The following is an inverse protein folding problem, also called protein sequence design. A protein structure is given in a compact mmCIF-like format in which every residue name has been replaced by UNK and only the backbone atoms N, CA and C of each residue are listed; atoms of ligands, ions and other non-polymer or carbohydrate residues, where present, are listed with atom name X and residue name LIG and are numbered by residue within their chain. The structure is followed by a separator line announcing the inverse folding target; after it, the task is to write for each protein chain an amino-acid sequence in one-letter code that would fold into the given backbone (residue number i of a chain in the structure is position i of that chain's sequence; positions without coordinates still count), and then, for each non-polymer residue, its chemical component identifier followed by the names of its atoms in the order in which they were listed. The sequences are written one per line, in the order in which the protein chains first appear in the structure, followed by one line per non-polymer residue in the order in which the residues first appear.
data_IF_418023229241
#
_entry.id   IF_418023229241
#
_cell.length_a   1.000
_cell.length_b   1.000
_cell.length_c   1.000
_cell.angle_alpha   90.00
_cell.angle_beta   90.00
_cell.angle_gamma   90.00
#
_symmetry.space_group_name_H-M   'P 1'
#
loop_
_entity.id
_entity.type
_entity.pdbx_description
1 polymer ?
#
# COMPACT_ATOMS: atom_id res chain seq x y z
N UNK A 1 -48.77 80.70 -4.40
CA UNK A 1 -47.46 81.32 -4.04
C UNK A 1 -47.11 80.13 -3.27
N UNK A 2 -46.00 79.15 -3.38
CA UNK A 2 -45.99 77.73 -2.82
C UNK A 2 -44.09 78.80 -2.06
N UNK A 3 -44.33 78.49 -0.44
CA UNK A 3 -43.02 79.18 0.01
C UNK A 3 -42.09 77.85 0.13
N UNK A 4 -40.66 77.67 -0.54
CA UNK A 4 -39.49 77.13 -0.51
C UNK A 4 -39.32 76.17 0.96
N UNK A 5 -38.71 74.96 1.33
CA UNK A 5 -38.81 74.33 2.33
C UNK A 5 -37.63 75.14 2.64
N UNK A 6 -37.23 74.31 4.12
CA UNK A 6 -35.70 75.09 5.19
C UNK A 6 -34.89 74.10 4.97
N UNK A 7 -33.62 74.89 4.97
CA UNK A 7 -32.30 73.88 4.48
C UNK A 7 -32.02 73.12 5.75
N UNK A 8 -31.05 71.94 5.60
CA UNK A 8 -31.28 70.95 6.61
C UNK A 8 -29.95 71.25 7.28
N UNK A 9 -30.07 70.99 8.45
CA UNK A 9 -28.74 70.64 9.98
C UNK A 9 -27.88 71.06 9.60
N UNK A 10 -26.40 71.69 9.29
CA UNK A 10 -25.28 71.54 10.01
C UNK A 10 -24.95 70.20 10.42
N UNK A 11 -24.23 69.32 9.87
CA UNK A 11 -23.30 68.18 10.27
C UNK A 11 -22.36 68.57 11.31
N UNK A 12 -22.46 68.61 12.75
CA UNK A 12 -21.98 68.57 13.79
C UNK A 12 -20.39 68.04 14.13
N UNK A 13 -19.38 69.17 14.39
CA UNK A 13 -17.82 68.56 14.49
C UNK A 13 -17.55 67.23 15.70
N UNK A 14 -18.88 66.24 16.19
CA UNK A 14 -18.53 65.52 16.61
C UNK A 14 -18.52 64.08 16.29
N UNK A 15 -19.03 63.85 15.19
CA UNK A 15 -18.68 62.78 14.65
C UNK A 15 -17.28 62.14 13.84
N UNK A 16 -16.47 63.48 13.40
CA UNK A 16 -15.40 63.25 13.00
C UNK A 16 -14.37 63.03 14.36
N UNK A 17 -14.36 62.79 15.35
CA UNK A 17 -13.64 62.82 16.58
C UNK A 17 -13.98 61.35 17.04
N UNK A 18 -15.26 60.87 16.94
CA UNK A 18 -15.45 59.64 17.23
C UNK A 18 -15.12 58.41 16.04
N UNK A 19 -15.19 58.80 15.20
CA UNK A 19 -14.82 57.68 13.98
C UNK A 19 -13.15 58.04 13.91
N UNK A 20 -12.54 58.72 14.17
CA UNK A 20 -11.04 58.67 14.45
C UNK A 20 -10.44 57.87 15.35
N UNK A 21 -11.54 57.99 16.94
CA UNK A 21 -10.95 57.06 18.35
C UNK A 21 -11.05 55.35 18.08
N UNK A 22 -12.52 55.16 16.63
CA UNK A 22 -12.45 53.93 16.82
C UNK A 22 -11.54 53.40 15.55
N UNK A 23 -10.75 53.95 14.40
CA UNK A 23 -10.00 53.98 13.50
C UNK A 23 -8.13 53.89 14.26
N UNK A 24 -8.15 54.41 15.55
CA UNK A 24 -6.94 54.65 16.53
C UNK A 24 -7.23 53.10 17.44
N UNK A 25 -8.40 52.74 18.04
CA UNK A 25 -8.55 51.73 18.55
C UNK A 25 -7.85 50.79 18.01
N UNK A 26 -8.93 50.44 16.64
CA UNK A 26 -9.00 49.37 15.91
C UNK A 26 -7.63 49.19 15.21
N UNK A 27 -6.40 49.89 14.76
CA UNK A 27 -5.41 50.19 14.53
C UNK A 27 -4.41 49.31 16.20
N UNK A 28 -5.10 50.02 16.93
CA UNK A 28 -3.70 49.37 18.64
C UNK A 28 -4.36 47.84 18.40
N UNK A 29 -5.70 47.77 18.08
CA UNK A 29 -6.19 46.30 18.61
C UNK A 29 -5.20 45.08 17.62
N UNK A 30 -4.93 45.67 16.38
CA UNK A 30 -4.53 45.20 15.25
C UNK A 30 -2.87 45.00 15.73
N UNK A 31 -2.23 45.96 16.06
CA UNK A 31 -0.59 45.84 16.41
C UNK A 31 -0.85 44.96 17.55
N UNK A 32 -1.50 44.98 18.61
CA UNK A 32 -1.56 44.03 20.00
C UNK A 32 -1.90 43.15 19.59
N UNK A 33 -2.63 42.45 18.29
CA UNK A 33 -2.56 41.24 17.98
C UNK A 33 -1.22 40.74 17.30
N UNK A 34 -0.62 41.22 16.37
CA UNK A 34 0.28 41.02 15.61
C UNK A 34 1.61 40.62 16.72
N UNK A 35 1.58 41.69 17.53
CA UNK A 35 2.49 41.63 18.65
C UNK A 35 2.63 40.17 19.91
N UNK A 36 1.30 39.83 19.59
CA UNK A 36 0.87 38.40 20.50
C UNK A 36 1.17 37.17 19.31
N UNK A 37 0.86 37.38 18.14
CA UNK A 37 1.71 36.39 17.30
C UNK A 37 2.89 36.37 16.96
N UNK A 38 3.82 37.57 17.52
CA UNK A 38 4.88 37.71 17.00
C UNK A 38 6.02 36.97 18.72
N UNK A 39 5.49 37.07 19.63
CA UNK A 39 5.99 36.64 20.91
C UNK A 39 5.81 35.16 21.12
N UNK A 40 5.15 34.83 20.63
CA UNK A 40 4.93 33.15 20.37
C UNK A 40 6.05 32.43 19.35
N UNK A 41 6.76 32.89 19.00
CA UNK A 41 8.02 32.39 17.92
C UNK A 41 9.36 32.37 18.86
N UNK A 42 9.78 32.40 19.73
CA UNK A 42 11.40 32.61 20.17
C UNK A 42 10.96 31.23 21.36
N UNK A 43 11.05 30.16 21.45
CA UNK A 43 11.81 29.61 21.95
C UNK A 43 11.91 28.05 21.01
N UNK A 44 12.68 27.82 20.14
CA UNK A 44 13.27 27.09 19.25
C UNK A 44 14.59 26.54 20.55
N UNK A 45 13.94 25.16 21.31
CA UNK A 45 13.90 24.11 21.71
C UNK A 45 13.77 23.12 20.38
N UNK A 46 15.05 22.05 19.84
CA UNK A 46 15.20 21.07 18.82
C UNK A 46 14.11 20.47 19.50
N UNK A 47 12.74 20.15 18.45
CA UNK A 47 12.17 19.71 18.16
C UNK A 47 11.98 18.14 18.49
N UNK A 48 11.76 17.69 19.53
CA UNK A 48 12.00 16.22 19.35
C UNK A 48 10.83 15.82 18.24
N UNK A 49 10.93 14.68 17.75
CA UNK A 49 9.85 14.14 16.25
C UNK A 49 8.39 13.66 17.33
N UNK A 50 7.45 14.33 16.77
CA UNK A 50 6.45 14.16 16.90
C UNK A 50 6.28 12.50 17.48
N UNK A 51 5.60 12.20 18.69
CA UNK A 51 5.82 11.13 19.35
C UNK A 51 5.29 10.08 18.50
N UNK A 52 5.84 9.04 18.31
CA UNK A 52 5.23 7.78 17.41
C UNK A 52 3.98 7.17 17.86
N UNK A 53 3.22 6.85 16.95
CA UNK A 53 2.07 6.13 17.59
C UNK A 53 2.50 5.02 18.75
N UNK A 54 1.69 5.00 20.14
CA UNK A 54 2.02 4.15 20.67
C UNK A 54 1.53 2.76 20.53
N UNK A 55 1.10 2.65 19.55
CA UNK A 55 0.35 1.29 18.91
C UNK A 55 1.44 0.73 17.98
N UNK A 56 1.68 1.94 17.27
CA UNK A 56 2.85 1.06 16.10
C UNK A 56 4.21 0.61 16.47
N UNK A 57 4.73 1.07 17.80
CA UNK A 57 5.91 0.35 18.47
C UNK A 57 5.28 -0.11 20.00
N UNK A 58 5.66 -1.05 20.45
CA UNK A 58 5.86 -2.12 21.40
C UNK A 58 7.46 -1.04 21.69
N UNK A 59 7.71 -0.71 23.15
CA UNK A 59 8.73 0.07 23.00
C UNK A 59 10.36 -0.86 22.96
N UNK A 60 10.56 -0.59 21.76
CA UNK A 60 11.96 -0.97 21.91
C UNK A 60 13.22 -0.68 22.71
N UNK A 61 12.59 -0.56 23.76
CA UNK A 61 14.52 0.05 24.35
C UNK A 61 15.64 -1.22 23.64
N UNK A 62 16.63 -0.77 24.01
CA UNK A 62 17.57 -1.27 23.30
C UNK A 62 18.46 -1.96 24.89
N UNK A 63 17.46 -3.28 24.96
CA UNK A 63 18.14 -4.23 25.67
C UNK A 63 19.42 -5.00 25.31
N UNK A 64 20.64 -4.59 25.33
CA UNK A 64 22.05 -4.77 25.14
C UNK A 64 21.74 -5.98 25.86
N UNK A 65 21.33 -7.43 25.62
CA UNK A 65 21.84 -8.40 26.31
C UNK A 65 22.52 -9.07 25.52
N UNK A 66 24.16 -9.24 26.17
CA UNK A 66 24.90 -9.61 24.95
C UNK A 66 24.93 -11.41 24.98
N UNK A 67 23.91 -12.07 25.57
CA UNK A 67 23.89 -13.37 25.15
C UNK A 67 23.07 -13.94 24.42
N UNK A 68 22.24 -13.28 23.94
CA UNK A 68 21.71 -14.29 22.66
C UNK A 68 22.16 -14.68 21.20
N UNK A 69 23.45 -14.04 21.44
CA UNK A 69 24.29 -14.30 19.86
C UNK A 69 25.03 -15.81 19.35
N UNK A 70 24.26 -16.20 20.49
CA UNK A 70 24.56 -17.94 20.60
C UNK A 70 24.28 -19.17 20.42
N UNK A 71 23.21 -18.65 19.69
CA UNK A 71 21.90 -20.19 19.21
C UNK A 71 21.75 -20.39 17.94
N UNK A 72 22.64 -19.31 16.90
CA UNK A 72 21.90 -19.51 15.20
C UNK A 72 23.32 -19.80 14.22
N UNK A 73 24.54 -20.70 15.09
CA UNK A 73 25.48 -21.17 14.65
C UNK A 73 25.92 -22.59 14.96
N UNK A 74 25.01 -23.22 14.27
CA UNK A 74 25.35 -24.87 13.91
C UNK A 74 25.40 -24.55 12.30
N UNK A 75 26.72 -24.38 11.77
CA UNK A 75 27.10 -24.37 10.32
C UNK A 75 27.31 -25.89 9.97
N UNK A 76 26.77 -26.68 9.60
CA UNK A 76 27.52 -28.26 9.61
C UNK A 76 28.42 -27.83 7.89
N UNK A 77 29.39 -27.24 8.25
CA UNK A 77 30.83 -27.74 7.77
C UNK A 77 30.83 -29.08 6.80
N UNK A 78 30.21 -29.49 5.92
CA UNK A 78 30.09 -30.22 5.10
C UNK A 78 31.12 -30.16 3.90
N UNK A 79 32.26 -30.72 3.97
CA UNK A 79 33.55 -30.64 2.87
C UNK A 79 32.76 -30.89 1.75
N UNK A 80 32.84 -29.56 1.00
CA UNK A 80 32.75 -29.49 -0.34
C UNK A 80 33.94 -29.23 -0.90
N UNK A 81 34.40 -30.56 -1.77
CA UNK A 81 35.41 -30.28 -2.47
C UNK A 81 35.35 -29.16 -3.80
N UNK A 82 36.21 -28.31 -3.85
CA UNK A 82 36.33 -27.65 -5.01
C UNK A 82 35.87 -28.08 -6.30
N UNK A 83 34.94 -27.51 -7.11
CA UNK A 83 34.39 -27.31 -8.29
C UNK A 83 33.92 -26.25 -8.84
N UNK A 84 35.33 -25.44 -9.23
CA UNK A 84 34.86 -23.91 -9.46
C UNK A 84 34.02 -23.99 -10.59
N UNK A 85 32.69 -23.94 -10.89
CA UNK A 85 31.78 -23.11 -11.99
C UNK A 85 30.60 -22.58 -12.06
N UNK A 86 29.85 -22.73 -10.70
CA UNK A 86 28.87 -22.29 -10.62
C UNK A 86 28.74 -20.59 -9.54
N UNK A 87 28.04 -19.90 -9.74
CA UNK A 87 28.15 -18.80 -9.37
C UNK A 87 26.87 -19.37 -7.92
N UNK A 88 27.01 -19.04 -6.61
CA UNK A 88 26.32 -18.73 -5.52
C UNK A 88 25.18 -18.60 -5.58
N UNK A 89 24.30 -19.38 -5.84
CA UNK A 89 22.71 -18.99 -6.03
C UNK A 89 21.98 -17.82 -5.32
N UNK A 90 21.43 -16.54 -6.03
CA UNK A 90 20.86 -15.86 -5.65
C UNK A 90 20.79 -15.75 -4.33
N UNK A 91 20.69 -15.09 -3.62
CA UNK A 91 20.17 -14.74 -2.34
C UNK A 91 18.60 -13.84 -2.20
N UNK A 92 17.64 -14.97 -1.50
CA UNK A 92 16.44 -14.98 -1.58
C UNK A 92 15.90 -13.38 -1.05
N UNK A 93 15.01 -12.23 -1.85
CA UNK A 93 14.86 -10.98 -1.79
C UNK A 93 13.87 -11.35 -0.29
N UNK A 94 13.75 -9.83 0.48
CA UNK A 94 12.83 -9.88 1.10
C UNK A 94 11.42 -8.62 0.54
N UNK A 95 10.51 -8.89 0.87
CA UNK A 95 9.26 -8.56 0.10
C UNK A 95 8.40 -8.00 1.86
N UNK A 96 7.32 -6.48 1.23
CA UNK A 96 6.84 -6.11 1.96
C UNK A 96 5.09 -5.55 1.61
N UNK A 97 4.91 -6.25 2.73
CA UNK A 97 3.35 -6.93 2.55
C UNK A 97 2.56 -5.61 3.22
N UNK A 98 1.73 -4.85 2.54
CA UNK A 98 0.44 -3.86 3.01
C UNK A 98 -1.08 -5.03 2.65
N UNK A 99 -1.71 -5.80 3.77
CA UNK A 99 -2.63 -6.11 4.03
C UNK A 99 -4.16 -5.37 4.18
N UNK A 100 -4.92 -5.24 3.61
CA UNK A 100 -5.95 -4.17 3.83
C UNK A 100 -7.06 -4.75 3.72
N UNK A 101 -7.93 -4.55 4.55
CA UNK A 101 -9.34 -4.57 4.87
C UNK A 101 -10.42 -3.85 5.35
N UNK A 102 -11.69 -3.76 5.36
CA UNK A 102 -12.99 -3.23 5.95
C UNK A 102 -13.36 -3.80 7.18
N UNK A 103 -14.53 -3.19 7.07
CA UNK A 103 -15.46 -3.71 8.09
C UNK A 103 -15.66 -5.73 8.23
N UNK A 104 -15.51 -6.19 9.06
CA UNK A 104 -15.64 -7.92 9.16
C UNK A 104 -14.66 -8.50 8.32
N UNK A 105 -13.45 -7.80 7.88
CA UNK A 105 -12.30 -8.23 6.98
C UNK A 105 -11.33 -9.06 8.17
N UNK A 106 -11.11 -8.90 9.60
CA UNK A 106 -10.33 -9.24 10.08
C UNK A 106 -9.84 -10.64 10.28
N UNK A 107 -10.76 -12.09 9.86
CA UNK A 107 -10.68 -13.04 9.97
C UNK A 107 -10.03 -12.95 8.59
N UNK A 108 -10.51 -12.87 7.51
CA UNK A 108 -10.04 -12.36 5.98
C UNK A 108 -8.40 -12.46 6.14
N UNK A 109 -8.26 -11.03 6.63
CA UNK A 109 -6.64 -10.49 7.11
C UNK A 109 -5.96 -11.55 7.25
N UNK A 110 -6.53 -12.33 8.45
CA UNK A 110 -5.42 -12.98 9.43
C UNK A 110 -5.60 -14.45 8.55
N UNK A 111 -6.35 -14.98 7.99
CA UNK A 111 -6.40 -16.12 6.85
C UNK A 111 -4.92 -16.11 5.34
N UNK A 112 -5.55 -14.50 4.86
CA UNK A 112 -4.41 -14.16 3.64
C UNK A 112 -2.76 -14.18 4.61
N UNK A 113 -2.85 -13.52 5.89
CA UNK A 113 -1.74 -13.12 6.88
C UNK A 113 -0.63 -14.31 6.51
N UNK A 114 -1.97 -15.82 7.13
CA UNK A 114 -1.18 -16.94 7.18
C UNK A 114 -1.10 -17.42 6.24
N UNK A 115 -1.11 -17.21 5.07
CA UNK A 115 -0.99 -18.02 3.59
C UNK A 115 0.57 -16.96 2.63
N UNK A 116 0.10 -15.97 3.32
CA UNK A 116 1.84 -15.44 2.83
C UNK A 116 2.95 -15.07 3.83
N UNK A 117 2.62 -15.69 4.90
CA UNK A 117 3.92 -15.59 5.95
C UNK A 117 4.80 -16.10 5.56
N UNK A 118 5.84 -15.60 5.91
CA UNK A 118 7.25 -15.79 5.55
C UNK A 118 8.49 -14.79 6.30
N UNK A 119 9.79 -15.67 7.09
CA UNK A 119 9.98 -15.01 8.26
C UNK A 119 11.05 -13.56 7.72
N UNK A 120 11.43 -13.96 6.42
CA UNK A 120 11.90 -13.15 5.46
C UNK A 120 11.02 -11.36 5.67
N UNK A 121 10.12 -11.75 4.83
CA UNK A 121 9.12 -10.63 4.82
C UNK A 121 8.64 -9.73 5.88
N UNK A 122 8.06 -8.73 6.01
CA UNK A 122 7.62 -7.49 6.44
C UNK A 122 5.98 -7.57 6.35
N UNK A 123 5.15 -7.26 7.21
CA UNK A 123 3.71 -7.51 7.35
C UNK A 123 3.27 -5.98 7.73
N UNK A 124 2.23 -5.27 7.28
CA UNK A 124 2.17 -4.08 7.85
C UNK A 124 0.29 -4.63 7.20
N UNK A 125 -0.69 -4.52 8.65
CA UNK A 125 -2.05 -4.72 8.25
C UNK A 125 -2.59 -3.92 9.04
N UNK A 126 -3.56 -3.21 7.67
CA UNK A 126 -4.86 -2.21 8.06
C UNK A 126 -6.29 -2.80 7.95
N UNK A 127 -6.75 -2.43 9.24
CA UNK A 127 -7.98 -2.65 8.87
C UNK A 127 -8.86 -1.43 9.14
N UNK A 128 -9.39 -0.50 8.17
CA UNK A 128 -9.85 0.43 8.46
C UNK A 128 -10.95 1.15 9.01
N UNK A 129 -10.86 2.42 8.91
CA UNK A 129 -11.86 2.53 10.05
C UNK A 129 -13.68 2.85 9.80
N UNK A 130 -14.17 1.85 8.61
CA UNK A 130 -15.20 1.53 8.66
C UNK A 130 -15.59 -0.14 9.55
N UNK A 131 -14.65 -0.37 10.19
CA UNK A 131 -14.42 -1.47 10.96
C UNK A 131 -14.77 -1.38 12.64
N UNK A 132 -15.16 -1.83 13.37
CA UNK A 132 -15.10 -2.09 14.52
C UNK A 132 -14.01 -1.63 15.20
N UNK A 133 -13.88 -1.13 16.71
CA UNK A 133 -12.71 -1.13 17.78
C UNK A 133 -12.53 -2.02 17.90
N UNK A 134 -13.06 -2.95 18.22
CA UNK A 134 -13.29 -4.22 19.04
C UNK A 134 -12.67 -5.34 17.87
N UNK A 135 -12.81 -5.10 16.29
CA UNK A 135 -12.34 -5.81 15.57
C UNK A 135 -11.07 -5.56 15.13
N UNK A 136 -10.53 -4.52 15.01
CA UNK A 136 -9.31 -3.80 15.31
C UNK A 136 -8.01 -4.41 16.22
N UNK A 137 -9.15 -4.25 17.71
CA UNK A 137 -8.22 -4.55 18.61
C UNK A 137 -7.71 -6.38 18.62
N UNK A 138 -9.06 -6.70 18.07
CA UNK A 138 -8.99 -7.91 18.04
C UNK A 138 -7.95 -8.55 16.89
N UNK A 139 -7.95 -8.20 16.26
CA UNK A 139 -6.81 -8.61 14.82
C UNK A 139 -5.58 -7.90 15.72
N UNK A 140 -5.06 -7.21 16.03
CA UNK A 140 -4.05 -6.76 16.92
C UNK A 140 -3.28 -7.85 17.80
N UNK A 141 -4.33 -8.10 19.12
CA UNK A 141 -4.08 -8.93 19.75
C UNK A 141 -3.84 -9.91 19.51
N UNK A 142 -4.58 -10.72 18.26
CA UNK A 142 -4.32 -12.09 17.40
C UNK A 142 -2.76 -12.44 17.23
N UNK A 143 -2.55 -10.76 16.35
CA UNK A 143 -1.19 -10.86 16.10
C UNK A 143 -0.06 -10.83 16.85
N UNK A 144 -0.25 -10.26 17.84
CA UNK A 144 0.66 -10.25 19.02
C UNK A 144 0.41 -11.92 19.86
N UNK A 145 -0.64 -12.63 19.92
CA UNK A 145 -0.47 -14.01 20.21
C UNK A 145 0.53 -15.16 19.90
N UNK A 146 0.31 -14.79 18.21
CA UNK A 146 1.18 -15.82 17.54
C UNK A 146 2.73 -15.98 17.60
N UNK A 147 3.30 -17.10 18.20
CA UNK A 147 4.66 -17.20 18.83
C UNK A 147 5.15 -16.73 17.47
N UNK A 148 5.17 -17.18 16.20
CA UNK A 148 5.58 -16.78 14.97
C UNK A 148 6.06 -15.47 14.68
N UNK A 149 5.29 -14.88 14.91
CA UNK A 149 5.02 -13.09 14.60
C UNK A 149 6.25 -12.17 16.05
N UNK A 150 5.91 -13.22 16.97
CA UNK A 150 7.02 -12.17 18.38
C UNK A 150 9.02 -12.55 18.11
N UNK A 151 8.79 -14.02 17.38
CA UNK A 151 9.89 -14.13 17.50
C UNK A 151 10.69 -13.50 16.33
N UNK A 152 9.72 -13.30 15.06
CA UNK A 152 10.25 -12.83 13.77
C UNK A 152 10.37 -11.10 13.94
N UNK A 153 9.28 -11.03 15.01
CA UNK A 153 8.56 -8.86 14.88
C UNK A 153 8.89 -8.28 13.56
N UNK A 154 8.26 -9.11 12.56
CA UNK A 154 7.93 -8.97 10.90
C UNK A 154 6.48 -8.76 10.71
N UNK A 155 5.49 -8.83 11.92
CA UNK A 155 4.03 -8.51 10.98
C UNK A 155 3.58 -7.39 12.06
N UNK A 156 3.30 -6.43 11.93
CA UNK A 156 2.77 -4.89 12.41
C UNK A 156 1.15 -5.05 11.77
N UNK A 157 0.57 -3.82 12.93
CA UNK A 157 -1.07 -3.38 12.77
C UNK A 157 -1.11 -1.94 12.92
N UNK A 158 -1.50 -1.20 11.75
CA UNK A 158 -2.19 -0.01 11.96
C UNK A 158 -2.88 0.54 13.10
N UNK A 159 -2.14 1.76 13.79
CA UNK A 159 -2.75 1.90 15.42
C UNK A 159 -3.90 3.06 14.72
N UNK A 160 -3.23 3.74 14.00
CA UNK A 160 -4.36 4.87 13.44
C UNK A 160 -4.78 4.39 12.18
N UNK A 161 -5.62 3.89 12.28
CA UNK A 161 -6.36 3.56 10.96
C UNK A 161 -7.29 4.51 10.27
N UNK A 162 -7.30 4.71 8.89
CA UNK A 162 -7.82 5.38 7.82
C UNK A 162 -8.96 4.82 7.24
N UNK A 163 -10.06 5.65 6.60
CA UNK A 163 -11.52 5.29 5.81
C UNK A 163 -10.24 5.10 4.43
N UNK A 164 -10.46 3.77 3.99
CA UNK A 164 -10.17 3.35 2.33
C UNK A 164 -11.62 3.04 1.54
N UNK A 165 -12.11 4.06 1.07
CA UNK A 165 -12.19 3.93 -0.21
C UNK A 165 -12.21 3.13 -1.35
N UNK A 166 -12.54 2.21 -1.70
CA UNK A 166 -11.82 1.92 -2.85
C UNK A 166 -12.42 2.13 -4.58
N UNK A 167 -13.32 2.77 -3.98
CA UNK A 167 -14.06 3.96 -5.64
C UNK A 167 -13.40 5.42 -5.43
N UNK A 168 -13.02 5.83 -4.30
CA UNK A 168 -12.26 7.02 -4.02
C UNK A 168 -11.02 6.97 -4.03
N UNK A 169 -10.06 8.44 -3.20
CA UNK A 169 -8.95 8.30 -3.49
C UNK A 169 -8.30 8.22 -2.27
N UNK A 170 -9.20 8.26 -0.92
CA UNK A 170 -8.43 7.86 0.15
C UNK A 170 -7.79 6.15 0.33
N UNK A 171 -8.48 5.47 -0.41
CA UNK A 171 -7.78 3.81 -1.15
C UNK A 171 -6.34 4.51 -1.32
N UNK A 172 -5.84 5.42 -2.11
CA UNK A 172 -4.54 5.74 -2.60
C UNK A 172 -3.67 5.74 -1.44
N UNK A 173 -4.69 7.04 -0.69
CA UNK A 173 -3.53 7.47 0.30
C UNK A 173 -3.41 6.51 1.55
N UNK A 174 -3.99 5.63 1.94
CA UNK A 174 -4.16 4.93 2.41
C UNK A 174 -2.81 3.61 2.54
N UNK A 175 -3.11 3.39 1.26
CA UNK A 175 -1.83 2.61 0.20
C UNK A 175 -0.39 3.40 0.62
N UNK A 176 -0.55 4.28 0.54
CA UNK A 176 1.06 5.89 0.15
C UNK A 176 1.10 5.28 1.70
N UNK A 177 0.43 5.69 2.90
CA UNK A 177 0.57 6.08 4.23
C UNK A 177 0.86 4.37 4.75
N UNK A 178 0.88 3.39 4.44
CA UNK A 178 1.36 2.10 5.01
C UNK A 178 3.18 1.91 3.88
N UNK A 179 2.42 2.40 3.21
CA UNK A 179 4.38 2.52 2.51
C UNK A 179 5.23 2.97 2.91
N UNK A 180 4.53 4.53 3.58
CA UNK A 180 5.95 5.30 3.92
C UNK A 180 6.12 4.41 5.77
N UNK A 181 4.94 3.63 6.17
CA UNK A 181 5.11 2.97 7.60
C UNK A 181 6.10 1.97 7.56
N UNK A 182 6.10 1.13 6.30
CA UNK A 182 7.20 -0.24 6.21
C UNK A 182 8.65 0.24 5.49
N UNK A 183 8.81 1.54 5.33
CA UNK A 183 10.04 2.58 4.56
C UNK A 183 10.87 2.13 6.11
N UNK A 184 10.37 2.89 7.06
CA UNK A 184 10.42 3.69 8.57
C UNK A 184 10.39 2.39 9.25
N UNK A 185 9.69 1.36 9.29
CA UNK A 185 9.86 -0.28 9.77
C UNK A 185 10.97 -0.87 9.84
N UNK A 186 11.71 -0.74 8.21
CA UNK A 186 12.44 -1.63 7.56
C UNK A 186 13.21 -1.22 6.49
N UNK A 187 14.60 -0.75 6.74
CA UNK A 187 15.64 -1.00 5.18
C UNK A 187 15.59 -1.85 4.10
N UNK A 188 15.05 -3.24 4.96
CA UNK A 188 15.80 -4.63 3.78
C UNK A 188 14.73 -4.96 3.61
N UNK A 189 14.12 -4.40 2.60
CA UNK A 189 13.00 -5.26 1.58
C UNK A 189 13.27 -4.92 0.00
N UNK A 190 13.00 -5.79 -0.65
CA UNK A 190 13.43 -5.15 -2.12
C UNK A 190 11.99 -4.37 -2.87
N UNK A 191 10.47 -5.70 -2.56
CA UNK A 191 9.78 -5.02 -3.18
C UNK A 191 8.58 -5.06 -2.36
N UNK A 192 7.50 -4.04 -2.41
CA UNK A 192 6.54 -3.70 -1.63
C UNK A 192 5.19 -4.06 -2.38
N UNK A 193 4.09 -5.27 -2.11
CA UNK A 193 3.33 -5.37 -2.52
C UNK A 193 1.85 -5.05 -1.50
N UNK A 194 0.99 -4.32 -2.00
CA UNK A 194 -0.55 -4.36 -1.90
C UNK A 194 -1.25 -5.44 -1.62
N UNK A 195 -2.23 -5.68 -0.94
CA UNK A 195 -2.98 -7.09 -0.54
C UNK A 195 -4.51 -6.29 0.19
N UNK A 196 -5.54 -6.63 -0.77
CA UNK A 196 -6.94 -6.35 0.00
C UNK A 196 -7.26 -8.01 0.10
N UNK A 197 -7.99 -7.78 1.45
CA UNK A 197 -8.71 -9.04 2.18
C UNK A 197 -9.61 -9.61 1.30
N UNK A 198 -9.70 -9.30 -0.13
CA UNK A 198 -10.57 -10.59 -0.73
C UNK A 198 -9.65 -11.44 -1.69
N UNK A 199 -7.64 -10.59 -1.68
CA UNK A 199 -7.05 -11.37 -2.26
C UNK A 199 -6.60 -12.60 -1.82
N UNK A 200 -5.87 -13.51 -2.66
CA UNK A 200 -5.23 -14.82 -2.25
C UNK A 200 -4.12 -15.66 -3.07
N UNK A 201 -3.09 -16.08 -2.49
CA UNK A 201 -2.07 -16.00 -3.32
C UNK A 201 -2.74 -17.88 -4.04
N UNK A 202 -2.03 -18.33 -5.05
CA UNK A 202 -1.54 -19.13 -6.32
C UNK A 202 -0.57 -19.62 -6.23
N UNK A 203 0.42 -19.16 -5.24
CA UNK A 203 1.73 -19.77 -5.09
C UNK A 203 2.57 -19.61 -3.72
N UNK A 204 3.51 -20.64 -3.38
CA UNK A 204 3.85 -20.64 -1.80
C UNK A 204 4.60 -19.40 -2.11
N UNK A 205 5.04 -18.81 -0.62
CA UNK A 205 6.28 -17.67 -0.14
C UNK A 205 7.53 -18.24 -1.02
N UNK A 206 7.80 -19.49 -0.73
CA UNK A 206 9.11 -20.08 -1.50
C UNK A 206 8.95 -20.36 -2.59
N UNK A 207 7.70 -20.36 -3.55
CA UNK A 207 7.78 -20.16 -5.14
C UNK A 207 8.13 -18.68 -5.79
N UNK A 208 7.91 -18.15 -4.49
CA UNK A 208 7.30 -16.31 -4.97
C UNK A 208 8.79 -16.01 -5.00
N UNK A 209 9.27 -16.20 -3.79
CA UNK A 209 11.04 -15.35 -3.39
C UNK A 209 11.93 -16.43 -4.31
N UNK A 210 11.88 -17.79 -4.69
CA UNK A 210 12.55 -18.37 -5.49
C UNK A 210 12.82 -17.39 -6.75
N UNK A 211 11.64 -17.63 -7.76
CA UNK A 211 11.16 -17.01 -8.93
C UNK A 211 12.23 -15.37 -8.59
N UNK A 212 11.62 -14.34 -7.66
CA UNK A 212 12.25 -13.29 -7.72
C UNK A 212 13.34 -13.39 -7.63
N UNK A 213 13.93 -13.65 -6.83
CA UNK A 213 15.17 -13.80 -6.29
C UNK A 213 16.47 -14.07 -7.70
N UNK A 214 15.41 -14.21 -9.08
CA UNK A 214 16.68 -14.00 -9.98
C UNK A 214 16.00 -12.92 -11.29
N UNK A 215 15.33 -11.95 -10.46
CA UNK A 215 15.05 -11.28 -11.54
C UNK A 215 15.25 -9.03 -10.71
N UNK A 216 16.16 -8.94 -11.38
CA UNK A 216 16.47 -7.56 -11.09
C UNK A 216 15.06 -6.70 -10.36
N UNK A 217 16.42 -6.38 -8.89
CA UNK A 217 15.48 -6.05 -8.01
C UNK A 217 14.23 -4.46 -8.21
N UNK A 218 15.19 -3.35 -9.24
CA UNK A 218 14.33 -2.18 -9.94
C UNK A 218 13.12 -2.78 -10.53
N UNK A 219 12.70 -4.16 -10.85
CA UNK A 219 11.73 -4.20 -12.39
C UNK A 219 10.25 -3.92 -11.02
N UNK A 220 8.86 -3.40 -11.79
CA UNK A 220 7.90 -3.24 -11.52
C UNK A 220 6.56 -3.86 -11.89
N UNK A 221 5.88 -4.60 -11.66
CA UNK A 221 4.52 -5.72 -11.66
C UNK A 221 3.63 -4.52 -11.85
N UNK A 222 3.22 -3.64 -12.50
CA UNK A 222 2.14 -3.00 -12.65
C UNK A 222 1.30 -3.02 -14.45
N UNK A 223 0.16 -3.71 -14.45
CA UNK A 223 -0.99 -3.74 -15.44
C UNK A 223 -1.17 -2.24 -15.71
N UNK A 224 -0.74 -2.33 -16.91
CA UNK A 224 -1.14 -0.58 -17.66
C UNK A 224 -1.55 -1.07 -18.74
N UNK A 225 -2.91 0.66 -19.19
CA UNK A 225 -3.25 0.17 -20.88
C UNK A 225 -2.60 1.89 -21.34
N UNK A 226 -2.11 1.59 -22.35
CA UNK A 226 -1.02 3.21 -22.87
C UNK A 226 -2.16 4.10 -23.60
N UNK A 227 -3.20 3.38 -23.67
CA UNK A 227 -4.75 4.25 -24.84
C UNK A 227 -5.67 4.05 -23.25
N UNK A 228 -5.96 5.69 -23.20
CA UNK A 228 -7.46 5.85 -22.22
C UNK A 228 -8.30 5.95 -23.60
N UNK A 229 -9.39 5.10 -23.59
CA UNK A 229 -10.56 5.47 -24.39
C UNK A 229 -11.22 6.57 -24.24
N UNK A 230 -12.29 6.82 -24.95
CA UNK A 230 -13.75 8.35 -24.70
C UNK A 230 -14.02 7.49 -23.14
N UNK A 231 -14.32 6.14 -23.03
CA UNK A 231 -14.71 5.48 -21.86
C UNK A 231 -14.57 5.69 -20.62
N UNK A 232 -13.20 5.89 -20.28
CA UNK A 232 -12.36 5.16 -19.73
C UNK A 232 -11.76 6.79 -18.95
N UNK A 233 -11.50 7.64 -20.43
CA UNK A 233 -11.58 9.34 -19.80
C UNK A 233 -12.80 10.21 -19.12
N UNK A 234 -13.99 9.36 -19.64
CA UNK A 234 -15.42 9.82 -19.17
C UNK A 234 -15.37 9.60 -17.52
N UNK A 235 -14.19 8.03 -17.27
CA UNK A 235 -14.87 8.19 -15.82
C UNK A 235 -13.95 8.77 -15.05
N UNK A 236 -12.84 9.46 -15.49
CA UNK A 236 -11.63 10.33 -15.25
C UNK A 236 -12.23 11.80 -14.68
N UNK A 237 -13.14 12.24 -15.77
CA UNK A 237 -13.49 13.81 -15.54
C UNK A 237 -14.34 13.99 -14.32
N UNK A 238 -15.09 12.79 -13.96
CA UNK A 238 -15.83 13.84 -12.79
C UNK A 238 -14.68 14.13 -11.58
N UNK A 239 -15.51 15.08 -10.43
CA UNK A 239 -14.65 15.42 -9.31
C UNK A 239 -15.46 15.01 -8.43
N UNK A 240 -14.85 14.31 -7.78
CA UNK A 240 -15.21 13.79 -6.35
C UNK A 240 -14.17 14.61 -5.02
N UNK A 241 -15.81 14.28 -4.00
CA UNK A 241 -14.82 14.31 -2.61
C UNK A 241 -15.13 12.94 -1.81
N UNK A 242 -13.84 12.93 -1.24
CA UNK A 242 -13.86 11.14 -1.24
C UNK A 242 -14.00 11.53 0.71
N UNK A 243 -14.44 11.63 1.32
CA UNK A 243 -14.87 11.52 2.90
C UNK A 243 -13.63 11.43 3.72
N UNK A 244 -13.03 9.92 3.29
CA UNK A 244 -11.97 9.03 3.76
C UNK A 244 -10.69 10.06 3.77
N UNK A 245 -10.50 10.94 3.06
CA UNK A 245 -9.25 12.18 3.31
C UNK A 245 -9.26 13.13 3.90
N UNK A 246 -10.72 13.41 4.24
CA UNK A 246 -10.46 14.07 5.61
C UNK A 246 -11.13 13.68 6.71
N UNK A 247 -10.85 11.95 7.24
CA UNK A 247 -11.66 11.55 8.50
C UNK A 247 -12.81 12.10 9.13
N UNK A 248 -13.52 11.80 7.40
CA UNK A 248 -15.32 12.34 7.69
C UNK A 248 -15.85 11.38 8.22
N UNK A 249 -16.96 11.56 9.33
CA UNK A 249 -18.08 10.47 9.28
C UNK A 249 -19.03 10.49 8.32
N UNK A 250 -18.87 10.93 7.74
CA UNK A 250 -19.60 10.96 6.41
C UNK A 250 -19.37 9.45 5.37
N UNK A 251 -20.53 8.92 5.05
CA UNK A 251 -19.81 7.39 4.60
C UNK A 251 -20.23 7.34 3.07
N UNK A 252 -20.53 8.58 2.34
CA UNK A 252 -21.00 8.49 0.83
C UNK A 252 -19.94 9.98 0.44
N UNK A 253 -19.28 9.08 -1.08
CA UNK A 253 -18.86 10.35 -1.52
C UNK A 253 -19.53 11.37 -2.52
N UNK A 254 -19.27 12.25 -2.25
CA UNK A 254 -20.29 13.42 -3.12
C UNK A 254 -18.96 13.66 -4.48
N UNK A 255 -19.98 13.74 -5.53
CA UNK A 255 -20.10 14.12 -6.90
C UNK A 255 -20.09 15.52 -7.28
N UNK A 256 -19.17 16.16 -7.34
CA UNK A 256 -19.75 17.39 -8.23
C UNK A 256 -20.70 17.56 -9.53
N UNK A 257 -21.09 18.66 -9.91
CA UNK A 257 -21.79 18.63 -10.76
C UNK A 257 -21.00 19.12 -12.53
N UNK A 258 -19.90 19.74 -12.02
CA UNK A 258 -18.58 20.09 -12.88
C UNK A 258 -17.87 18.80 -13.26
N UNK A 259 -17.57 18.42 -14.85
CA UNK A 259 -16.78 17.60 -14.79
C UNK A 259 -15.43 18.59 -15.20
N UNK A 260 -13.80 17.85 -14.99
CA UNK A 260 -12.61 18.58 -15.48
C UNK A 260 -12.24 17.97 -17.12
N UNK A 261 -11.61 18.58 -17.51
CA UNK A 261 -10.61 18.02 -18.52
C UNK A 261 -9.23 17.26 -17.95
N UNK A 262 -9.03 16.59 -18.97
CA UNK A 262 -7.63 15.97 -18.67
C UNK A 262 -6.77 16.70 -18.82
N UNK A 263 -5.26 16.46 -17.28
CA UNK A 263 -4.58 16.96 -17.56
C UNK A 263 -3.35 16.92 -18.81
N UNK A 264 -2.84 17.92 -19.19
CA UNK A 264 -1.90 18.53 -20.48
C UNK A 264 -0.49 17.94 -19.89
N UNK A 265 -0.12 18.40 -18.29
CA UNK A 265 1.27 17.93 -17.98
C UNK A 265 1.73 16.72 -17.75
N UNK A 266 1.13 15.87 -17.70
CA UNK A 266 1.73 13.87 -18.09
C UNK A 266 -0.10 13.66 -18.89
N UNK A 267 0.69 12.27 -18.96
CA UNK A 267 -0.52 11.60 -20.22
C UNK A 267 -1.07 10.30 -18.39
N UNK A 268 -2.30 10.32 -18.95
CA UNK A 268 -2.81 9.61 -17.47
C UNK A 268 -2.61 8.09 -18.43
N UNK A 269 -2.32 7.16 -17.35
CA UNK A 269 -2.36 5.71 -17.82
C UNK A 269 -3.57 4.54 -16.71
N UNK A 270 -4.08 3.85 -17.33
CA UNK A 270 -4.74 3.10 -16.09
C UNK A 270 -4.82 2.14 -16.02
N UNK A 271 -4.66 1.37 -14.96
CA UNK A 271 -4.33 -0.20 -14.63
C UNK A 271 -5.21 -1.29 -13.53
N UNK A 272 -4.52 -1.67 -12.90
CA UNK A 272 -4.92 -2.34 -11.76
C UNK A 272 -4.89 -1.60 -10.50
N UNK A 273 -5.49 -1.44 -9.60
CA UNK A 273 -4.98 -0.76 -7.85
C UNK A 273 -3.64 -1.83 -7.32
N UNK A 274 -3.63 -3.27 -7.76
CA UNK A 274 -2.75 -4.22 -7.50
C UNK A 274 -1.69 -4.02 -8.44
N UNK A 275 -0.20 -4.15 -7.66
CA UNK A 275 0.89 -4.08 -7.99
C UNK A 275 2.23 -4.99 -7.15
N UNK A 276 3.11 -4.62 -7.86
CA UNK A 276 4.77 -5.37 -7.38
C UNK A 276 5.27 -4.30 -7.55
N UNK A 277 5.74 -3.35 -6.58
CA UNK A 277 6.43 -1.83 -7.37
C UNK A 277 8.06 -2.57 -6.19
N UNK A 278 8.87 -1.74 -6.95
CA UNK A 278 10.36 -2.42 -6.52
C UNK A 278 10.00 -1.12 -5.37
N UNK A 279 11.40 -0.83 -4.09
CA UNK A 279 11.70 -0.18 -2.77
C UNK A 279 11.91 1.17 -3.74
N UNK A 280 12.53 1.39 -4.54
CA UNK A 280 12.79 2.57 -5.15
C UNK A 280 11.69 3.09 -5.82
N UNK A 281 10.47 2.97 -6.03
CA UNK A 281 9.87 3.44 -6.40
C UNK A 281 8.74 4.06 -5.49
N UNK A 282 8.60 3.25 -4.52
CA UNK A 282 8.47 3.54 -3.17
C UNK A 282 9.14 4.86 -2.37
N UNK A 283 10.08 4.74 -2.25
CA UNK A 283 11.28 6.02 -1.80
C UNK A 283 10.84 7.07 -2.56
N UNK A 284 10.79 7.09 -3.92
CA UNK A 284 10.25 8.54 -5.22
C UNK A 284 9.44 8.71 -4.66
N UNK A 285 7.98 8.02 -4.81
CA UNK A 285 7.03 8.42 -4.07
C UNK A 285 6.78 9.41 -2.69
N UNK A 286 7.67 8.61 -1.81
CA UNK A 286 7.43 9.24 -0.45
C UNK A 286 8.36 10.08 -0.09
N UNK A 287 9.75 9.93 -0.78
CA UNK A 287 10.76 10.62 0.29
C UNK A 287 11.28 11.37 -1.23
N UNK A 288 11.38 11.10 -1.95
CA UNK A 288 11.95 11.79 -3.20
C UNK A 288 11.44 13.17 -3.51
N UNK A 289 12.48 13.89 -4.23
CA UNK A 289 12.57 15.20 -4.29
C UNK A 289 11.68 15.49 -5.75
N UNK A 290 11.36 15.04 -6.32
CA UNK A 290 10.73 14.81 -7.64
C UNK A 290 8.84 15.29 -7.51
N UNK A 291 9.11 16.75 -8.17
CA UNK A 291 7.68 17.03 -8.45
C UNK A 291 6.17 15.52 -8.57
N UNK A 292 6.51 15.20 -10.03
CA UNK A 292 5.45 14.10 -10.16
C UNK A 292 4.71 13.70 -9.30
N UNK A 293 5.05 12.64 -8.11
CA UNK A 293 4.48 12.26 -7.19
C UNK A 293 3.79 12.85 -6.68
N UNK A 294 3.62 14.16 -6.18
CA UNK A 294 2.94 15.30 -5.37
C UNK A 294 2.04 15.37 -6.34
N UNK A 295 2.36 16.05 -7.50
CA UNK A 295 1.17 16.96 -8.13
C UNK A 295 0.27 15.86 -8.95
N UNK A 296 0.56 14.80 -9.41
CA UNK A 296 -0.58 13.57 -9.80
C UNK A 296 -1.12 13.36 -8.49
N UNK A 297 -0.86 13.28 -7.04
CA UNK A 297 -1.31 13.03 -5.84
C UNK A 297 -2.03 13.55 -6.17
N UNK A 298 -1.69 15.03 -6.03
CA UNK A 298 -3.08 16.59 -5.86
C UNK A 298 -4.14 16.21 -6.99
N UNK A 299 -3.78 15.93 -7.89
CA UNK A 299 -4.81 16.29 -8.98
C UNK A 299 -5.46 14.58 -8.68
N UNK A 300 -5.23 13.60 -8.18
CA UNK A 300 -5.91 12.22 -7.73
C UNK A 300 -6.75 12.65 -7.18
N UNK A 301 -6.54 13.51 -5.99
CA UNK A 301 -7.18 13.15 -4.76
C UNK A 301 -8.62 13.61 -4.50
N UNK A 302 -9.24 14.17 -5.84
CA UNK A 302 -10.67 14.37 -6.74
C UNK A 302 -10.69 13.84 -8.08
N UNK A 303 -9.98 12.65 -7.75
CA UNK A 303 -10.57 11.24 -8.77
C UNK A 303 -11.07 10.56 -8.98
N UNK A 304 -11.84 9.27 -9.20
CA UNK A 304 -12.65 8.38 -9.10
C UNK A 304 -11.53 7.02 -9.14
N UNK A 305 -11.32 5.86 -8.06
CA UNK A 305 -10.31 5.10 -8.43
C UNK A 305 -9.07 5.43 -8.77
N UNK A 306 -8.53 6.40 -7.99
CA UNK A 306 -7.25 7.04 -8.01
C UNK A 306 -6.58 6.15 -8.35
N UNK A 307 -6.61 4.59 -7.17
CA UNK A 307 -5.09 3.72 -7.04
C UNK A 307 -5.09 3.26 -8.28
N UNK A 308 -5.90 2.81 -9.16
CA UNK A 308 -6.16 2.32 -10.44
C UNK A 308 -5.21 2.93 -11.67
N UNK A 309 -4.94 4.41 -10.85
CA UNK A 309 -4.39 5.62 -12.37
C UNK A 309 -2.99 5.82 -11.47
N UNK A 310 -2.83 6.37 -10.26
CA UNK A 310 -1.63 6.86 -9.75
C UNK A 310 0.14 5.61 -10.03
N UNK A 311 0.14 4.78 -9.97
CA UNK A 311 1.23 3.65 -9.97
C UNK A 311 1.26 4.01 -11.37
N UNK A 312 0.37 3.25 -12.57
CA UNK A 312 0.51 3.05 -14.11
C UNK A 312 1.32 4.28 -14.21
N UNK A 313 0.53 5.63 -14.15
CA UNK A 313 0.90 7.12 -14.76
C UNK A 313 1.93 7.39 -14.15
N UNK A 314 2.12 7.58 -12.85
CA UNK A 314 3.80 7.46 -12.35
C UNK A 314 4.91 7.29 -12.99
N UNK A 315 4.73 5.89 -13.06
CA UNK A 315 5.88 4.94 -13.49
C UNK A 315 6.34 5.36 -15.11
N UNK A 316 5.33 5.68 -15.76
CA UNK A 316 5.04 5.74 -17.47
C UNK A 316 5.66 7.13 -17.75
N UNK A 317 5.12 8.08 -16.75
CA UNK A 317 5.45 9.26 -17.23
C UNK A 317 7.10 9.35 -16.45
N UNK A 318 7.75 8.70 -15.71
CA UNK A 318 8.64 9.08 -15.06
C UNK A 318 9.95 8.48 -16.04
N UNK A 319 11.31 9.19 -16.06
CA UNK A 319 12.47 8.50 -17.29
C UNK A 319 12.98 7.26 -16.31
N UNK A 320 13.48 7.69 -15.17
CA UNK A 320 13.48 6.50 -14.66
C UNK A 320 13.26 5.43 -14.14
N UNK A 321 11.89 4.98 -14.30
CA UNK A 321 11.20 3.88 -14.31
C UNK A 321 10.61 3.30 -15.89
N UNK A 322 10.35 4.23 -16.32
CA UNK A 322 9.31 4.05 -17.96
C UNK A 322 10.16 2.56 -18.18
N UNK A 323 11.56 1.93 -17.93
CA UNK A 323 12.19 0.74 -18.79
C UNK A 323 11.83 -0.12 -17.39
N UNK A 324 11.69 -0.07 -16.61
CA UNK A 324 11.38 -1.22 -15.80
C UNK A 324 10.20 -1.58 -15.38
N UNK A 325 8.88 -1.10 -16.31
CA UNK A 325 7.42 -1.73 -15.95
C UNK A 325 7.47 -2.59 -16.41
N UNK A 326 6.88 -4.03 -16.14
CA UNK A 326 6.20 -5.10 -16.52
C UNK A 326 4.60 -4.86 -16.62
N UNK A 327 4.20 -4.75 -17.42
CA UNK A 327 2.60 -4.85 -17.75
C UNK A 327 1.90 -6.06 -17.72
N UNK A 328 1.67 -6.17 -16.44
CA UNK A 328 1.03 -7.37 -15.58
C UNK A 328 1.25 -7.72 -13.44
N UNK A 329 0.45 -7.45 -13.08
CA UNK A 329 0.61 -6.94 -11.64
C UNK A 329 0.50 -8.48 -11.13
N UNK A 330 0.82 -9.56 -11.90
CA UNK A 330 0.85 -10.57 -10.89
C UNK A 330 0.21 -10.83 -10.29
N UNK A 331 -1.32 -10.87 -10.84
CA UNK A 331 -2.93 -11.08 -10.38
C UNK A 331 -3.90 -11.88 -11.59
N UNK A 332 -4.59 -12.85 -10.86
CA UNK A 332 -5.53 -13.46 -11.74
C UNK A 332 -6.77 -12.85 -11.42
N UNK A 333 -7.43 -12.07 -12.59
CA UNK A 333 -8.83 -11.45 -12.07
C UNK A 333 -9.61 -11.87 -13.27
N UNK A 334 -11.17 -12.39 -13.07
CA UNK A 334 -12.28 -12.69 -14.07
C UNK A 334 -13.31 -11.70 -14.03
N UNK A 335 -13.57 -10.89 -15.16
CA UNK A 335 -14.37 -10.00 -15.40
C UNK A 335 -15.66 -10.16 -16.35
N UNK A 336 -16.63 -9.92 -15.70
CA UNK A 336 -18.41 -10.08 -15.93
C UNK A 336 -18.50 -9.41 -17.29
N UNK A 337 -19.74 -9.53 -18.11
CA UNK A 337 -19.92 -8.34 -19.09
C UNK A 337 -19.96 -7.41 -19.15
N UNK A 338 -19.71 -6.91 -18.11
CA UNK A 338 -20.18 -4.90 -17.68
C UNK A 338 -18.47 -4.88 -17.21
N UNK A 339 -17.02 -5.63 -17.80
CA UNK A 339 -15.86 -5.51 -17.30
C UNK A 339 -15.68 -5.25 -15.85
N UNK A 340 -16.46 -5.39 -14.88
CA UNK A 340 -15.95 -5.28 -13.84
C UNK A 340 -15.67 -6.86 -13.31
N UNK A 341 -14.82 -6.27 -12.24
CA UNK A 341 -14.14 -8.05 -11.70
C UNK A 341 -15.74 -8.73 -10.83
N UNK A 342 -15.33 -9.95 -11.26
CA UNK A 342 -16.34 -10.91 -10.48
C UNK A 342 -15.44 -11.78 -9.33
N UNK A 343 -16.25 -11.96 -8.73
CA UNK A 343 -15.92 -13.13 -7.31
C UNK A 343 -15.83 -14.22 -8.05
N UNK A 344 -14.36 -14.66 -7.62
CA UNK A 344 -13.42 -16.07 -8.11
C UNK A 344 -14.41 -16.96 -7.11
N UNK A 345 -14.73 -18.37 -8.02
CA UNK A 345 -15.21 -19.34 -7.52
C UNK A 345 -14.45 -20.76 -7.83
N UNK A 346 -14.96 -21.72 -7.51
CA UNK A 346 -14.57 -23.19 -7.73
C UNK A 346 -14.43 -23.59 -9.02
N UNK A 347 -15.29 -23.01 -10.08
CA UNK A 347 -15.15 -23.11 -11.54
C UNK A 347 -13.95 -22.71 -12.30
N UNK A 348 -13.63 -21.88 -11.30
CA UNK A 348 -12.26 -20.76 -11.91
C UNK A 348 -11.16 -21.33 -11.48
N UNK A 349 -11.07 -22.30 -10.97
CA UNK A 349 -9.90 -23.02 -10.46
C UNK A 349 -8.70 -23.09 -11.27
N UNK A 350 -9.62 -23.70 -11.99
CA UNK A 350 -8.09 -24.42 -13.32
C UNK A 350 -7.64 -23.32 -13.73
N UNK A 351 -8.04 -22.61 -14.44
CA UNK A 351 -7.93 -20.85 -15.12
C UNK A 351 -7.38 -20.23 -14.12
N UNK A 352 -7.47 -20.47 -12.65
CA UNK A 352 -6.51 -19.57 -11.96
C UNK A 352 -4.74 -19.89 -12.25
N UNK A 353 -5.45 -21.45 -11.75
CA UNK A 353 -3.38 -22.19 -11.94
C UNK A 353 -2.99 -21.85 -13.22
N UNK A 354 -3.81 -22.33 -14.14
CA UNK A 354 -2.85 -21.92 -15.46
C UNK A 354 -2.24 -20.35 -16.32
N UNK A 355 -3.32 -20.06 -15.47
CA UNK A 355 -2.44 -18.31 -15.27
C UNK A 355 -0.99 -18.05 -15.14
N UNK A 356 -0.69 -18.97 -14.01
CA UNK A 356 0.82 -18.75 -13.47
C UNK A 356 1.01 -17.42 -12.69
N UNK A 357 -0.22 -17.02 -12.98
CA UNK A 357 -0.28 -15.63 -11.88
C UNK A 357 0.32 -16.10 -10.05
N UNK A 358 0.81 -14.99 -9.74
CA UNK A 358 1.08 -15.18 -8.08
C UNK A 358 -0.12 -15.02 -7.21
N UNK A 359 -1.30 -14.02 -7.48
CA UNK A 359 -2.12 -13.96 -6.65
C UNK A 359 -3.75 -13.61 -7.28
N UNK A 360 -4.49 -13.97 -7.02
CA UNK A 360 -5.99 -13.84 -7.63
C UNK A 360 -7.02 -13.25 -6.96
N UNK A 361 -7.74 -12.65 -7.46
CA UNK A 361 -9.03 -11.22 -6.99
C UNK A 361 -10.36 -11.21 -7.52
N UNK A 362 -11.53 -10.81 -7.30
CA UNK A 362 -11.72 -11.00 -5.47
C UNK A 362 -12.58 -12.21 -4.96
N UNK A 363 -11.85 -12.67 -4.25
CA UNK A 363 -13.04 -13.91 -3.52
C UNK A 363 -13.56 -13.76 -2.49
N UNK A 364 -14.96 -14.03 -2.17
CA UNK A 364 -15.52 -14.09 -1.64
C UNK A 364 -14.98 -14.61 0.13
N UNK A 365 -15.83 -13.99 1.30
CA UNK A 365 -15.12 -14.52 2.67
C UNK A 365 -15.27 -16.35 3.00
N UNK A 366 -15.81 -16.50 2.51
CA UNK A 366 -16.03 -17.77 2.78
C UNK A 366 -16.74 -19.12 1.76
N UNK A 367 -15.75 -18.45 0.80
CA UNK A 367 -16.34 -19.68 -0.57
C UNK A 367 -15.16 -20.77 -0.48
N UNK A 368 -15.73 -22.06 -0.53
CA UNK A 368 -14.66 -23.31 -0.44
C UNK A 368 -13.24 -22.88 -1.79
N UNK A 369 -13.49 -22.52 -2.75
CA UNK A 369 -12.66 -22.37 -3.34
C UNK A 369 -11.02 -22.08 -2.75
N UNK A 370 -11.31 -21.17 -1.64
CA UNK A 370 -10.18 -20.63 -0.84
C UNK A 370 -9.75 -22.40 0.22
N UNK A 371 -10.69 -23.10 0.65
CA UNK A 371 -10.24 -24.03 1.14
C UNK A 371 -9.29 -25.60 0.39
N UNK A 372 -10.01 -25.40 -1.14
CA UNK A 372 -9.03 -26.17 -2.26
C UNK A 372 -7.93 -25.46 -2.55
N UNK A 373 -7.84 -23.71 -2.21
CA UNK A 373 -6.33 -23.41 -2.79
C UNK A 373 -5.19 -23.45 -1.61
N UNK A 374 -5.49 -23.78 -0.33
CA UNK A 374 -4.97 -24.21 0.79
C UNK A 374 -4.85 -25.73 0.68
N UNK A 375 -5.64 -26.06 0.53
CA UNK A 375 -5.25 -27.74 0.79
C UNK A 375 -4.38 -28.28 -0.71
N UNK A 376 -4.71 -27.73 -1.78
CA UNK A 376 -3.91 -28.05 -3.52
C UNK A 376 -2.62 -27.51 -3.47
N UNK A 377 -3.25 -26.19 -3.01
CA UNK A 377 -1.39 -25.54 -3.86
C UNK A 377 -0.47 -25.21 -2.96
N UNK A 378 -1.39 -24.36 -1.68
CA UNK A 378 -0.42 -24.02 -0.18
C UNK A 378 0.02 -25.04 0.71
N UNK A 379 -0.54 -26.36 0.26
CA UNK A 379 -0.04 -27.46 1.77
C UNK A 379 -0.64 -26.64 3.12
N UNK A 380 -1.51 -26.03 3.10
CA UNK A 380 -1.41 -25.38 4.37
C UNK A 380 -2.68 -26.01 5.39
N UNK A 381 -2.41 -25.72 6.48
CA UNK A 381 -3.78 -26.58 7.47
C UNK A 381 -4.33 -25.21 7.72
N UNK A 382 -5.96 -25.14 7.90
CA UNK A 382 -6.57 -23.68 8.48
C UNK A 382 -6.17 -24.09 9.76
N UNK A 383 -6.12 -22.71 9.93
CA UNK A 383 -5.30 -21.79 11.28
C UNK A 383 -3.97 -22.05 11.32
N UNK A 384 -3.30 -22.54 10.39
CA UNK A 384 -1.56 -22.62 10.42
C UNK A 384 -1.06 -21.87 9.22
N UNK A 385 0.39 -21.82 9.90
CA UNK A 385 0.88 -20.68 8.55
C UNK A 385 1.42 -21.98 7.54
N UNK A 386 1.52 -21.13 6.50
CA UNK A 386 1.71 -21.73 5.50
C UNK A 386 3.49 -22.53 5.39
N UNK A 387 3.73 -23.65 5.04
CA UNK A 387 4.99 -24.24 5.57
C UNK A 387 5.78 -23.95 4.57
N UNK A 388 7.22 -23.59 4.74
CA UNK A 388 8.30 -23.37 3.55
C UNK A 388 9.60 -23.79 4.33
N UNK A 389 10.75 -23.66 3.42
CA UNK A 389 12.03 -24.16 3.78
C UNK A 389 12.16 -23.82 5.59
N UNK A 390 11.76 -22.87 5.55
CA UNK A 390 12.30 -22.37 7.00
C UNK A 390 11.42 -22.95 7.72
N UNK A 391 11.08 -23.87 7.86
CA UNK A 391 9.93 -24.64 9.14
C UNK A 391 10.74 -26.30 9.13
N UNK A 392 11.29 -26.26 10.13
CA UNK A 392 11.81 -27.96 10.46
C UNK A 392 10.79 -28.59 11.28
N UNK A 393 10.13 -28.26 11.55
CA UNK A 393 8.97 -29.13 12.35
C UNK A 393 7.90 -30.06 11.83
N UNK A 394 9.09 -31.38 11.60
CA UNK A 394 7.40 -32.50 10.60
C UNK A 394 6.95 -33.42 12.53
N UNK A 395 6.10 -31.93 13.24
CA UNK A 395 5.34 -33.13 13.89
C UNK A 395 4.13 -32.72 13.59
N UNK A 396 3.43 -34.56 14.27
CA UNK A 396 2.39 -34.58 13.49
C UNK A 396 0.95 -33.73 13.74
N UNK A 397 1.55 -32.76 13.70
CA UNK A 397 0.48 -30.93 13.62
C UNK A 397 0.73 -30.39 12.58
N UNK A 398 1.52 -30.40 11.74
CA UNK A 398 2.74 -29.41 10.93
C UNK A 398 2.50 -27.63 11.35
N UNK A 399 2.74 -27.69 12.58
CA UNK A 399 3.08 -26.65 13.10
C UNK A 399 4.82 -26.11 12.73
N UNK A 400 5.10 -24.74 12.26
CA UNK A 400 6.00 -24.20 12.39
C UNK A 400 7.24 -24.14 13.64
N UNK A 401 6.79 -24.76 14.43
CA UNK A 401 7.26 -24.71 15.74
C UNK A 401 8.83 -24.39 15.86
N UNK A 402 9.25 -25.54 15.07
CA UNK A 402 10.62 -25.02 15.01
C UNK A 402 11.45 -24.73 14.22
N UNK A 403 12.01 -23.68 14.03
CA UNK A 403 12.65 -22.60 12.90
C UNK A 403 14.12 -23.28 12.52
N UNK A 404 14.02 -23.59 10.99
CA UNK A 404 15.55 -23.38 10.65
C UNK A 404 15.83 -22.10 10.06
N UNK A 405 16.80 -21.82 9.16
CA UNK A 405 17.37 -20.70 8.15
C UNK A 405 16.34 -20.40 7.06
N UNK A 406 15.76 -18.87 7.49
CA UNK A 406 14.93 -18.08 6.92
C UNK A 406 15.60 -18.22 5.29
N UNK A 407 16.75 -18.46 5.07
CA UNK A 407 17.47 -18.48 3.42
C UNK A 407 17.09 -19.38 2.58
N UNK A 408 16.61 -20.67 3.14
CA UNK A 408 16.67 -21.88 2.64
C UNK A 408 15.32 -21.55 2.28
N UNK A 409 14.93 -22.00 1.11
CA UNK A 409 13.30 -21.82 -0.01
C UNK A 409 13.39 -23.41 -0.69
N UNK A 410 12.07 -24.06 -0.45
CA UNK A 410 11.59 -25.11 -1.33
C UNK A 410 10.19 -24.91 -2.37
N UNK A 411 11.01 -24.56 -3.10
CA UNK A 411 10.24 -24.46 -4.54
C UNK A 411 9.75 -25.54 -4.89
N UNK A 412 8.52 -25.41 -4.94
CA UNK A 412 7.47 -26.42 -5.73
C UNK A 412 6.86 -26.09 -6.95
N UNK A 413 6.06 -26.40 -7.60
CA UNK A 413 4.85 -27.11 -8.79
C UNK A 413 5.07 -25.21 -9.03
N UNK A 414 4.24 -24.21 -8.09
CA UNK A 414 4.13 -22.61 -7.94
C UNK A 414 5.06 -21.71 -8.80
N UNK A 415 6.35 -22.45 -8.08
CA UNK A 415 7.47 -21.55 -8.70
C UNK A 415 7.47 -21.75 -10.59
N UNK A 416 7.50 -23.37 -10.96
CA UNK A 416 7.53 -23.31 -12.35
C UNK A 416 6.47 -22.73 -13.19
N UNK A 417 5.19 -22.70 -12.50
CA UNK A 417 3.99 -21.34 -13.71
C UNK A 417 4.30 -20.59 -13.04
N UNK A 418 4.68 -20.14 -12.22
CA UNK A 418 4.90 -18.58 -11.98
C UNK A 418 6.41 -18.07 -13.20
N UNK A 419 7.10 -19.11 -13.39
CA UNK A 419 8.33 -19.11 -14.07
C UNK A 419 8.00 -18.57 -15.65
N UNK A 420 6.98 -19.49 -16.08
CA UNK A 420 6.81 -20.08 -17.52
C UNK A 420 5.80 -18.63 -18.18
N UNK A 421 5.23 -17.87 -16.62
CA UNK A 421 4.68 -16.53 -16.74
C UNK A 421 5.45 -15.49 -16.93
N UNK A 422 6.54 -15.53 -16.40
CA UNK A 422 7.38 -14.18 -16.10
C UNK A 422 8.33 -14.52 -17.36
N UNK A 423 9.09 -15.71 -17.59
CA UNK A 423 9.54 -15.51 -18.89
C UNK A 423 8.91 -15.16 -20.36
N UNK A 424 7.60 -15.59 -20.31
CA UNK A 424 6.78 -15.06 -21.33
C UNK A 424 6.73 -13.20 -21.25
N UNK A 425 6.64 -12.98 -20.01
CA UNK A 425 6.51 -11.58 -20.31
C UNK A 425 7.79 -10.58 -20.11
N UNK A 426 9.04 -11.43 -19.95
CA UNK A 426 10.20 -10.83 -20.35
C UNK A 426 10.77 -11.23 -21.78
N UNK A 427 9.63 -11.86 -22.78
CA UNK A 427 9.77 -12.12 -23.73
C UNK A 427 10.54 -11.02 -24.75
N UNK A 428 11.31 -10.48 -25.67
CA UNK A 428 11.45 -9.30 -26.67
C UNK A 428 10.08 -8.84 -27.39
N UNK A 429 9.44 -9.57 -27.52
CA UNK A 429 8.27 -9.61 -28.40
C UNK A 429 7.26 -8.52 -27.49
N UNK A 430 7.26 -9.43 -26.42
CA UNK A 430 6.10 -8.70 -25.31
C UNK A 430 6.48 -7.85 -24.38
N UNK A 431 8.11 -8.04 -24.09
CA UNK A 431 8.12 -7.23 -23.25
C UNK A 431 8.26 -5.69 -23.98
N UNK A 432 8.78 -5.47 -25.00
CA UNK A 432 8.85 -4.20 -26.02
C UNK A 432 7.42 -3.65 -26.65
N UNK A 433 6.82 -4.44 -26.57
CA UNK A 433 5.52 -4.12 -27.18
C UNK A 433 4.45 -3.77 -26.06
N UNK A 434 4.73 -3.99 -24.89
CA UNK A 434 3.89 -3.65 -24.17
C UNK A 434 4.03 -2.43 -22.91
N UNK A 435 5.46 -1.75 -23.34
CA UNK A 435 6.24 -0.80 -22.51
C UNK A 435 5.03 -0.01 -22.51
N UNK A 436 5.16 1.28 -21.76
CA UNK A 436 4.36 2.67 -22.03
C UNK A 436 5.25 3.57 -23.37
N UNK A 437 3.67 3.62 -23.86
CA UNK A 437 3.65 4.22 -25.39
C UNK A 437 3.45 5.56 -24.83
N UNK A 438 4.75 6.50 -24.88
CA UNK A 438 4.59 8.30 -24.76
C UNK A 438 4.90 8.44 -26.08
N UNK A 439 3.74 8.60 -27.12
CA UNK A 439 3.33 9.64 -28.18
C UNK A 439 3.55 11.03 -27.68
#
# INVERSE_FOLDING_TARGET
MQTPPPPPPSATAGAAKTTTIYILATALFSLLFILSLSSSSTSSSPSSPPPLDPYLFPDKQPQSNPNHRHRLLIRNQRNTTNNLSDPPPPSPPSLAYLISGSNRDSGRILRLLFSVYHPRNHYLLHLDLSASQSDRDFLALTVRSIPAFRAAQNVNVIGKADFAYSKGSSGLSSTLHGASILLRISGNWDWFINLSASDYPLVTQDDLLHILSYLPKDLNFVNHSSYIGWRESRKLKPIIVDPGLYLSERTAMFYATQKRELPDAFRLFMGSSSSVLSREVIEFCILGTDNLPRTLLMYLSNTPSSASVYFPTLLCNSQQFNKTIMNHGLQYASFDTRQEARPLKSEDFDDMIQSGAAFASPFLADDPVLDRIDREILKRIPGKLVPGGWCLGESKNNTCDVWGDADILRPGPGARRLEKLIVKLLSNGTFRSHQCVVE
#
